data_IF_454958828263
#
_entry.id   IF_454958828263
#
_cell.length_a   1.000
_cell.length_b   1.000
_cell.length_c   1.000
_cell.angle_alpha   90.00
_cell.angle_beta   90.00
_cell.angle_gamma   90.00
#
_symmetry.space_group_name_H-M   'P 1'
#
loop_
_entity.id
_entity.type
_entity.pdbx_description
1 polymer ?
#
# COMPACT_ATOMS: atom_id res chain seq x y z
N UNK A 1 5.18 -17.43 4.79
CA UNK A 1 3.50 -17.85 4.49
C UNK A 1 3.54 -17.46 2.79
N UNK A 2 3.00 -18.02 1.97
CA UNK A 2 2.87 -18.01 1.05
C UNK A 2 1.48 -16.16 0.87
N UNK A 3 2.02 -15.20 -0.10
CA UNK A 3 0.56 -14.00 -0.18
C UNK A 3 0.21 -13.79 -1.36
N UNK A 4 -0.96 -14.09 -1.97
CA UNK A 4 -1.40 -14.25 -3.42
C UNK A 4 -2.66 -13.38 -3.42
N UNK A 5 -2.70 -12.68 -4.64
CA UNK A 5 -3.40 -11.53 -4.52
C UNK A 5 -4.72 -11.70 -5.84
N UNK A 6 -5.79 -11.51 -5.87
CA UNK A 6 -6.92 -12.29 -6.49
C UNK A 6 -7.50 -10.95 -6.69
N UNK A 7 -8.62 -10.81 -7.86
CA UNK A 7 -9.12 -9.98 -8.40
C UNK A 7 -10.50 -10.49 -9.17
N UNK A 8 -11.65 -9.78 -8.79
CA UNK A 8 -12.73 -9.87 -9.67
C UNK A 8 -13.08 -9.83 -10.64
N UNK A 9 -12.92 -10.90 -11.76
CA UNK A 9 -12.91 -11.05 -13.12
C UNK A 9 -14.08 -10.93 -13.60
N UNK A 10 -15.02 -9.91 -14.10
CA UNK A 10 -16.46 -9.95 -14.48
C UNK A 10 -17.19 -11.04 -15.52
N UNK A 11 -16.33 -10.96 -16.74
CA UNK A 11 -16.62 -12.30 -17.67
C UNK A 11 -16.01 -13.69 -17.04
N UNK A 12 -15.52 -13.86 -16.59
CA UNK A 12 -15.20 -15.19 -15.75
C UNK A 12 -16.17 -15.58 -14.96
N UNK A 13 -17.12 -14.56 -14.28
CA UNK A 13 -17.65 -14.64 -12.58
C UNK A 13 -16.80 -14.96 -11.91
N UNK A 14 -15.67 -15.17 -11.57
CA UNK A 14 -15.24 -15.41 -10.55
C UNK A 14 -13.63 -14.46 -10.16
N UNK A 15 -13.23 -14.89 -9.30
CA UNK A 15 -11.64 -14.36 -8.49
C UNK A 15 -10.47 -15.38 -9.30
N UNK A 16 -9.83 -14.25 -9.82
CA UNK A 16 -8.73 -14.71 -10.77
C UNK A 16 -7.17 -14.12 -10.33
N UNK A 17 -5.80 -14.44 -9.98
CA UNK A 17 -4.68 -14.19 -9.62
C UNK A 17 -4.62 -12.65 -10.71
N UNK A 18 -4.22 -11.66 -9.68
CA UNK A 18 -3.59 -10.26 -10.59
C UNK A 18 -1.91 -10.55 -10.72
N UNK A 19 -1.96 -10.45 -11.86
CA UNK A 19 -0.08 -10.53 -12.34
C UNK A 19 0.15 -11.89 -12.45
N UNK A 20 -0.46 -13.06 -13.01
CA UNK A 20 -0.47 -14.45 -13.01
C UNK A 20 0.01 -13.99 -14.61
N UNK A 21 0.62 -15.02 -15.40
CA UNK A 21 1.58 -15.41 -16.63
C UNK A 21 0.35 -15.56 -17.42
N UNK A 22 -0.10 -16.84 -16.42
CA UNK A 22 -1.07 -18.21 -16.71
C UNK A 22 -2.40 -17.33 -16.61
N UNK A 23 -3.03 -16.79 -15.92
CA UNK A 23 -4.26 -15.95 -16.29
C UNK A 23 -3.98 -14.95 -17.04
N UNK A 24 -3.07 -14.25 -17.22
CA UNK A 24 -2.93 -12.90 -18.65
C UNK A 24 -2.85 -13.66 -19.95
N UNK A 25 -2.43 -15.05 -19.87
CA UNK A 25 -1.94 -15.57 -21.41
C UNK A 25 -3.88 -15.99 -21.58
N UNK A 26 -4.71 -16.78 -20.33
CA UNK A 26 -5.96 -17.23 -20.72
C UNK A 26 -6.77 -15.76 -21.04
N UNK A 27 -6.78 -14.79 -20.56
CA UNK A 27 -7.51 -13.80 -20.31
C UNK A 27 -7.00 -13.27 -22.11
N UNK A 28 -6.48 -13.16 -22.58
CA UNK A 28 -5.94 -12.73 -23.98
C UNK A 28 -6.09 -13.70 -24.59
N UNK A 29 -6.44 -14.81 -24.81
CA UNK A 29 -6.51 -15.54 -25.65
C UNK A 29 -8.57 -15.75 -25.74
N UNK A 30 -8.88 -16.07 -24.55
CA UNK A 30 -10.41 -16.02 -24.64
C UNK A 30 -10.81 -14.27 -25.61
N UNK A 31 -10.17 -13.13 -24.97
CA UNK A 31 -10.64 -11.94 -26.16
C UNK A 31 -10.26 -12.49 -26.93
N UNK A 32 -9.14 -13.08 -27.72
CA UNK A 32 -9.06 -13.16 -29.52
C UNK A 32 -10.27 -14.08 -29.31
N UNK A 33 -10.84 -15.28 -29.18
CA UNK A 33 -11.72 -16.07 -29.12
C UNK A 33 -13.36 -14.92 -29.36
N UNK A 34 -13.40 -14.37 -28.01
CA UNK A 34 -14.84 -13.44 -27.94
C UNK A 34 -15.21 -12.54 -28.85
N UNK A 35 -13.94 -11.70 -29.43
CA UNK A 35 -13.72 -10.57 -30.21
C UNK A 35 -13.78 -9.14 -29.71
N UNK A 36 -13.04 -7.83 -29.52
CA UNK A 36 -12.82 -6.71 -29.15
C UNK A 36 -14.65 -6.32 -28.67
N UNK A 37 -15.24 -6.30 -29.74
CA UNK A 37 -16.90 -5.56 -29.22
C UNK A 37 -17.53 -6.49 -28.19
N UNK A 38 -17.89 -7.92 -28.48
CA UNK A 38 -18.69 -8.49 -27.64
C UNK A 38 -17.71 -8.64 -26.29
N UNK A 39 -16.31 -8.38 -26.39
CA UNK A 39 -15.54 -8.42 -24.82
C UNK A 39 -16.06 -6.80 -24.06
N UNK A 40 -15.82 -6.21 -24.84
CA UNK A 40 -16.26 -4.58 -24.23
C UNK A 40 -17.67 -4.36 -24.02
N UNK A 41 -18.72 -5.50 -24.43
CA UNK A 41 -20.43 -5.63 -23.65
C UNK A 41 -19.99 -5.97 -22.31
N UNK A 42 -19.10 -6.61 -21.62
CA UNK A 42 -18.90 -7.38 -20.32
C UNK A 42 -19.34 -8.54 -20.10
N UNK A 43 -20.43 -9.00 -19.37
CA UNK A 43 -20.50 -10.01 -18.79
C UNK A 43 -21.80 -11.16 -19.74
N UNK A 44 -21.87 -12.22 -20.30
CA UNK A 44 -22.46 -13.07 -20.53
C UNK A 44 -22.26 -14.49 -20.20
N UNK A 45 -23.67 -15.31 -20.34
CA UNK A 45 -23.24 -16.95 -20.07
C UNK A 45 -22.00 -17.13 -21.11
N UNK A 46 -22.15 -16.66 -22.86
CA UNK A 46 -21.12 -17.28 -23.62
C UNK A 46 -19.66 -16.85 -22.81
N UNK A 47 -19.39 -15.71 -23.06
CA UNK A 47 -18.01 -15.17 -22.77
C UNK A 47 -17.71 -15.62 -21.53
N UNK A 48 -18.78 -16.16 -20.52
CA UNK A 48 -18.05 -16.67 -19.15
C UNK A 48 -17.84 -18.35 -19.33
N UNK A 49 -18.36 -18.75 -20.19
CA UNK A 49 -18.15 -20.30 -20.83
C UNK A 49 -16.44 -20.23 -21.45
N UNK A 50 -16.34 -19.23 -22.45
CA UNK A 50 -15.27 -18.84 -23.06
C UNK A 50 -14.04 -18.59 -22.23
N UNK A 51 -14.19 -17.96 -21.37
CA UNK A 51 -12.81 -17.22 -20.74
C UNK A 51 -13.10 -18.88 -19.47
N UNK A 52 -13.81 -19.08 -18.51
CA UNK A 52 -13.62 -20.00 -18.09
C UNK A 52 -12.96 -21.18 -18.91
N UNK A 53 -13.56 -21.72 -20.09
CA UNK A 53 -12.85 -23.06 -20.49
C UNK A 53 -10.80 -22.62 -21.20
N UNK A 54 -10.90 -21.06 -21.35
CA UNK A 54 -10.03 -20.80 -21.52
C UNK A 54 -8.70 -20.61 -20.31
N UNK A 55 -9.22 -19.97 -18.89
CA UNK A 55 -8.65 -20.12 -18.22
C UNK A 55 -7.94 -21.63 -17.57
N UNK A 56 -8.83 -22.54 -17.62
CA UNK A 56 -8.85 -24.25 -17.76
C UNK A 56 -7.93 -24.56 -18.27
N UNK A 57 -7.66 -24.32 -19.40
CA UNK A 57 -6.67 -24.90 -20.97
C UNK A 57 -5.22 -24.41 -20.47
N UNK A 58 -5.08 -23.27 -19.77
CA UNK A 58 -3.77 -22.69 -19.90
C UNK A 58 -3.45 -22.97 -18.13
N UNK A 59 -4.07 -23.73 -17.20
CA UNK A 59 -3.76 -23.87 -16.05
C UNK A 59 -3.99 -22.87 -15.02
N UNK A 60 -4.68 -21.85 -15.41
CA UNK A 60 -4.76 -20.60 -14.80
C UNK A 60 -6.02 -20.86 -13.61
N UNK A 61 -5.76 -20.94 -12.15
CA UNK A 61 -6.11 -20.53 -10.97
C UNK A 61 -7.76 -20.00 -10.89
N UNK A 62 -8.99 -20.24 -10.73
CA UNK A 62 -10.26 -19.38 -10.46
C UNK A 62 -10.93 -19.93 -9.30
N UNK A 63 -11.42 -19.10 -8.42
CA UNK A 63 -12.14 -19.20 -7.64
C UNK A 63 -13.84 -18.11 -7.33
N UNK A 64 -14.56 -19.47 -7.07
CA UNK A 64 -15.80 -18.51 -7.20
C UNK A 64 -15.98 -17.65 -5.24
N UNK A 65 -15.21 -18.44 -4.55
CA UNK A 65 -15.84 -17.98 -3.29
C UNK A 65 -14.38 -17.62 -3.00
N UNK A 66 -13.83 -16.50 -1.71
CA UNK A 66 -12.07 -16.91 -1.38
C UNK A 66 -12.94 -16.43 0.15
N UNK A 67 -11.70 -17.80 0.82
CA UNK A 67 -12.44 -18.28 2.49
C UNK A 67 -11.25 -18.10 3.18
N UNK A 68 -11.13 -17.02 4.31
CA UNK A 68 -10.14 -17.26 5.25
C UNK A 68 -10.17 -15.92 6.51
N UNK A 69 -10.01 -16.04 7.50
CA UNK A 69 -10.26 -14.98 8.89
C UNK A 69 -10.18 -13.60 8.12
N UNK A 70 -10.86 -12.68 8.48
CA UNK A 70 -10.86 -11.40 8.14
C UNK A 70 -9.69 -10.62 8.71
N UNK A 71 -8.84 -10.37 8.15
CA UNK A 71 -7.25 -10.01 9.05
C UNK A 71 -7.46 -8.24 7.97
N UNK A 72 -7.65 -7.85 7.44
CA UNK A 72 -7.72 -6.61 6.81
C UNK A 72 -8.54 -6.13 6.37
N UNK A 73 -9.07 -4.59 5.77
CA UNK A 73 -9.96 -4.21 5.12
C UNK A 73 -8.71 -3.01 4.69
N UNK A 74 -8.39 -2.43 3.47
CA UNK A 74 -7.59 -1.06 3.03
C UNK A 74 -7.93 -0.53 1.91
N UNK A 75 -7.62 0.43 1.38
CA UNK A 75 -7.84 1.55 0.29
C UNK A 75 -6.28 1.55 -0.03
N UNK A 76 -5.90 1.05 -1.57
CA UNK A 76 -5.00 1.18 -1.90
C UNK A 76 -5.08 1.83 -3.49
N UNK A 77 -4.26 2.65 -3.52
CA UNK A 77 -3.86 3.15 -5.11
C UNK A 77 -2.97 2.36 -6.30
N UNK A 78 -3.53 2.57 -7.22
CA UNK A 78 -2.83 1.57 -8.35
C UNK A 78 -2.94 2.40 -9.43
N UNK A 79 -1.29 2.54 -10.37
CA UNK A 79 -1.44 3.12 -11.62
C UNK A 79 -1.88 2.18 -12.84
N UNK A 80 -2.13 2.83 -13.54
CA UNK A 80 -2.11 1.76 -14.66
C UNK A 80 -2.48 3.09 -16.18
N UNK A 81 -1.67 2.99 -17.49
CA UNK A 81 -1.66 3.65 -18.20
C UNK A 81 -1.98 5.28 -18.19
N UNK A 82 -1.19 5.53 -16.47
CA UNK A 82 -1.22 7.34 -16.59
C UNK A 82 -2.14 7.15 -15.68
N UNK A 83 -3.49 6.09 -15.35
CA UNK A 83 -4.24 6.69 -14.65
C UNK A 83 -4.43 6.63 -13.19
N UNK A 84 -4.56 6.61 -11.91
CA UNK A 84 -4.91 6.59 -11.47
C UNK A 84 -6.32 5.29 -10.44
N UNK A 85 -5.62 4.21 -10.16
CA UNK A 85 -7.37 3.47 -9.30
C UNK A 85 -7.17 3.29 -8.43
N UNK A 86 -8.14 4.00 -7.58
CA UNK A 86 -8.38 3.51 -6.34
C UNK A 86 -9.38 1.83 -5.83
N UNK A 87 -8.35 1.21 -5.00
CA UNK A 87 -8.60 -0.32 -5.00
C UNK A 87 -9.18 -0.38 -3.54
N UNK A 88 -10.41 -1.72 -3.38
CA UNK A 88 -10.34 -1.87 -1.92
C UNK A 88 -9.38 -2.74 -2.05
N UNK A 89 -8.71 -3.50 -0.80
CA UNK A 89 -8.11 -4.49 -0.38
C UNK A 89 -8.91 -5.21 1.04
N UNK A 90 -9.22 -6.53 0.62
CA UNK A 90 -9.66 -7.37 1.34
C UNK A 90 -8.80 -8.12 1.57
N UNK A 91 -8.12 -8.36 2.88
CA UNK A 91 -7.10 -9.36 3.72
C UNK A 91 -7.56 -10.55 3.88
N UNK A 92 -7.49 -12.19 3.62
CA UNK A 92 -7.91 -13.05 4.34
C UNK A 92 -6.99 -14.11 4.74
N UNK A 93 -7.01 -14.81 5.76
CA UNK A 93 -5.28 -15.33 6.12
C UNK A 93 -6.10 -16.91 6.65
N UNK A 94 -5.60 -17.59 6.12
CA UNK A 94 -5.47 -19.16 6.78
C UNK A 94 -4.35 -19.97 6.81
N UNK A 95 -4.90 -21.10 6.67
CA UNK A 95 -3.04 -22.53 6.60
C UNK A 95 -2.34 -22.34 5.71
N UNK A 96 -3.26 -21.82 4.03
CA UNK A 96 -2.46 -22.17 3.27
C UNK A 96 -1.36 -20.65 2.98
N UNK A 97 -1.49 -19.30 3.76
CA UNK A 97 -1.49 -18.17 3.92
C UNK A 97 -2.43 -17.13 3.79
N UNK A 98 -1.70 -16.12 2.85
CA UNK A 98 -2.87 -14.80 2.66
C UNK A 98 -3.39 -14.49 1.42
N UNK A 99 -4.69 -14.35 1.42
CA UNK A 99 -5.24 -13.74 0.05
C UNK A 99 -5.59 -12.40 0.51
N UNK A 100 -5.48 -11.24 -0.57
CA UNK A 100 -5.71 -10.38 -0.97
C UNK A 100 -6.93 -9.86 -1.78
N UNK A 101 -7.80 -9.82 -1.81
CA UNK A 101 -9.05 -9.41 -2.70
C UNK A 101 -8.69 -8.21 -3.08
N UNK A 102 -8.42 -7.71 -4.20
CA UNK A 102 -7.98 -6.45 -4.86
C UNK A 102 -9.78 -6.33 -5.83
N UNK A 103 -10.05 -5.08 -5.80
CA UNK A 103 -11.16 -4.84 -6.27
C UNK A 103 -11.30 -3.01 -6.98
N UNK A 104 -11.57 -2.36 -7.90
CA UNK A 104 -11.54 -0.81 -8.09
C UNK A 104 -12.95 -0.95 -7.42
N UNK A 105 -12.51 0.27 -6.93
CA UNK A 105 -13.72 1.19 -5.52
C UNK A 105 -14.98 1.62 -6.58
N UNK A 106 -15.04 2.00 -7.90
CA UNK A 106 -15.80 2.40 -8.66
C UNK A 106 -16.52 1.39 -9.08
N UNK A 107 -16.06 0.11 -8.44
CA UNK A 107 -17.17 -1.04 -9.52
C UNK A 107 -17.99 -1.19 -8.09
N UNK A 108 -19.69 -2.16 -8.49
CA UNK A 108 -20.56 -2.37 -8.27
C UNK A 108 -20.20 -3.48 -6.92
N UNK A 109 -19.46 -3.87 -7.31
CA UNK A 109 -19.39 -5.44 -7.05
C UNK A 109 -18.40 -4.90 -5.07
N UNK A 110 -17.47 -3.73 -5.36
CA UNK A 110 -16.25 -3.18 -4.01
C UNK A 110 -17.24 -2.42 -3.58
N UNK A 111 -18.35 -1.44 -3.48
CA UNK A 111 -18.96 -0.60 -2.97
C UNK A 111 -20.44 -2.01 -2.44
N UNK A 112 -20.85 -2.77 -2.97
CA UNK A 112 -21.85 -3.22 -1.95
C UNK A 112 -20.78 -4.56 -1.23
N UNK A 113 -19.45 -4.94 -1.85
CA UNK A 113 -18.79 -5.41 -0.65
C UNK A 113 -18.49 -4.63 0.74
N UNK A 114 -18.60 -3.39 0.89
CA UNK A 114 -17.86 -2.76 1.97
C UNK A 114 -19.10 -2.09 2.27
N UNK A 115 -20.20 -2.31 2.30
CA UNK A 115 -20.99 -2.14 3.04
C UNK A 115 -21.72 -3.08 4.37
N UNK A 116 -21.29 -4.51 3.23
CA UNK A 116 -21.23 -5.87 4.03
C UNK A 116 -19.76 -6.08 5.31
N UNK A 117 -18.55 -5.34 4.60
CA UNK A 117 -17.51 -5.10 5.40
C UNK A 117 -17.64 -4.60 6.72
N UNK A 118 -18.72 -3.74 6.48
CA UNK A 118 -18.88 -2.46 7.54
C UNK A 118 -19.68 -2.84 8.52
N UNK A 119 -20.37 -4.31 8.42
CA UNK A 119 -20.92 -5.24 9.10
C UNK A 119 -20.06 -6.11 9.93
N UNK A 120 -19.18 -6.61 8.98
CA UNK A 120 -18.46 -8.01 9.42
C UNK A 120 -17.34 -7.00 10.48
N UNK A 121 -16.91 -6.09 9.63
CA UNK A 121 -15.80 -5.76 11.01
C UNK A 121 -15.90 -5.56 12.34
N UNK A 122 -17.21 -5.52 12.50
CA UNK A 122 -17.83 -5.34 14.00
C UNK A 122 -18.33 -6.52 14.70
N UNK A 123 -18.37 -7.11 13.53
CA UNK A 123 -18.78 -9.09 14.18
C UNK A 123 -18.13 -9.78 14.26
N UNK A 124 -17.68 -9.99 13.06
CA UNK A 124 -16.56 -10.74 12.33
C UNK A 124 -15.31 -10.70 12.25
N UNK A 125 -14.80 -9.42 12.48
CA UNK A 125 -13.18 -8.96 12.84
C UNK A 125 -12.14 -10.55 13.07
N UNK A 126 -11.23 -10.74 12.36
CA UNK A 126 -10.28 -11.74 13.07
C UNK A 126 -10.97 -13.13 12.74
N UNK A 127 -12.02 -13.32 12.61
CA UNK A 127 -12.84 -14.47 12.23
C UNK A 127 -12.86 -15.13 10.65
N UNK A 128 -13.27 -16.16 10.39
CA UNK A 128 -13.37 -16.79 9.13
C UNK A 128 -14.64 -16.73 8.41
N UNK A 129 -14.70 -15.79 7.07
CA UNK A 129 -15.53 -15.77 6.23
C UNK A 129 -14.99 -16.04 4.99
N UNK A 130 -16.49 -15.77 4.03
CA UNK A 130 -16.22 -16.53 3.12
C UNK A 130 -17.02 -15.24 2.02
N UNK A 131 -15.84 -14.89 1.28
CA UNK A 131 -16.57 -13.38 0.14
C UNK A 131 -16.72 -14.17 -1.09
N UNK A 132 -17.78 -14.32 -1.86
CA UNK A 132 -18.65 -14.04 -2.82
C UNK A 132 -18.68 -13.72 -4.13
N UNK A 133 -19.06 -13.64 -5.30
CA UNK A 133 -19.30 -12.59 -6.14
C UNK A 133 -19.99 -13.24 -7.26
N UNK A 134 -21.22 -13.24 -7.60
CA UNK A 134 -21.91 -13.47 -8.83
C UNK A 134 -22.47 -12.38 -9.76
N UNK A 135 -22.66 -12.39 -11.09
CA UNK A 135 -23.48 -11.71 -11.72
C UNK A 135 -25.28 -11.94 -11.71
N UNK A 136 -25.75 -10.85 -11.64
CA UNK A 136 -27.31 -11.75 -11.56
C UNK A 136 -27.96 -10.52 -12.76
N UNK A 137 -28.81 -10.74 -13.64
CA UNK A 137 -29.62 -10.18 -14.59
C UNK A 137 -30.59 -9.92 -14.04
N UNK A 138 -31.22 -8.21 -13.97
CA UNK A 138 -32.02 -7.29 -13.19
C UNK A 138 -32.55 -6.43 -14.41
N UNK A 139 -33.77 -6.67 -14.41
CA UNK A 139 -34.76 -5.75 -15.35
C UNK A 139 -35.18 -4.43 -14.78
N UNK A 140 -34.72 -3.79 -15.31
CA UNK A 140 -35.54 -2.23 -15.64
C UNK A 140 -35.86 -1.41 -16.69
N UNK A 141 -37.04 -1.25 -15.86
CA UNK A 141 -38.11 -0.98 -17.61
C UNK A 141 -37.77 -2.08 -18.69
N UNK A 142 -37.62 -1.91 -20.03
CA UNK A 142 -37.20 -2.47 -21.12
C UNK A 142 -36.07 -3.06 -21.03
N UNK A 143 -35.11 -2.72 -20.50
CA UNK A 143 -34.14 -3.12 -20.26
C UNK A 143 -33.11 -4.34 -19.18
N UNK A 144 -32.70 -4.94 -19.90
CA UNK A 144 -31.72 -6.10 -18.94
C UNK A 144 -30.38 -5.62 -18.73
N UNK A 145 -30.00 -5.48 -17.35
CA UNK A 145 -28.65 -4.85 -17.13
C UNK A 145 -28.15 -6.35 -15.94
N UNK A 146 -26.81 -6.39 -15.59
CA UNK A 146 -26.29 -7.31 -15.35
C UNK A 146 -25.71 -6.62 -14.30
N UNK A 147 -26.21 -6.97 -12.55
CA UNK A 147 -25.57 -6.46 -11.66
C UNK A 147 -24.68 -7.47 -10.83
N UNK A 148 -23.45 -6.80 -10.64
CA UNK A 148 -22.27 -7.67 -9.80
C UNK A 148 -22.72 -7.47 -8.16
N UNK A 149 -23.23 -8.70 -8.00
CA UNK A 149 -23.46 -9.08 -6.59
C UNK A 149 -22.03 -9.21 -5.56
N UNK A 150 -21.88 -8.75 -4.18
CA UNK A 150 -21.04 -9.49 -3.64
C UNK A 150 -21.60 -10.22 -2.83
N UNK A 151 -21.37 -11.27 -2.60
CA UNK A 151 -21.71 -12.15 -1.20
C UNK A 151 -20.95 -11.98 0.28
N UNK A 152 -21.03 -11.87 1.31
CA UNK A 152 -20.03 -12.70 2.18
C UNK A 152 -20.75 -13.49 3.64
N UNK A 153 -20.20 -14.36 3.95
CA UNK A 153 -21.25 -15.39 4.66
C UNK A 153 -19.81 -15.68 5.99
N UNK A 154 -20.34 -15.98 6.82
CA UNK A 154 -19.84 -16.19 8.38
C UNK A 154 -19.15 -17.81 8.31
N UNK A 155 -18.84 -17.75 9.62
CA UNK A 155 -17.87 -19.26 9.41
C UNK A 155 -19.15 -20.68 9.56
N UNK A 156 -20.23 -20.43 9.89
CA UNK A 156 -21.47 -21.01 9.83
C UNK A 156 -22.33 -21.03 8.33
N UNK A 157 -21.96 -19.98 7.72
CA UNK A 157 -22.69 -19.90 6.41
C UNK A 157 -23.41 -18.97 6.23
N UNK A 158 -23.78 -18.17 7.08
CA UNK A 158 -25.23 -17.39 7.35
C UNK A 158 -24.73 -15.93 6.44
N UNK A 159 -25.61 -15.23 5.86
CA UNK A 159 -24.75 -14.03 5.06
C UNK A 159 -24.86 -13.02 6.19
N UNK A 160 -24.31 -12.04 6.06
CA UNK A 160 -23.57 -11.28 6.63
C UNK A 160 -24.63 -10.16 6.05
N UNK A 161 -25.56 -9.28 6.61
CA UNK A 161 -26.29 -8.03 6.43
C UNK A 161 -25.30 -7.19 5.66
N UNK A 162 -25.67 -6.12 4.48
CA UNK A 162 -25.40 -4.92 4.58
C UNK A 162 -25.47 -4.02 5.09
N UNK A 163 -24.86 -3.50 5.53
CA UNK A 163 -24.89 -1.86 6.72
C UNK A 163 -26.02 -1.07 6.14
N UNK A 164 -26.85 -0.61 6.55
CA UNK A 164 -28.05 0.57 5.86
C UNK A 164 -27.48 1.66 5.58
N UNK A 165 -28.14 2.13 4.63
CA UNK A 165 -27.66 3.67 4.61
C UNK A 165 -26.58 4.48 3.21
N UNK A 166 -25.87 3.26 3.48
CA UNK A 166 -24.28 3.87 2.41
C UNK A 166 -24.87 3.93 1.19
N UNK A 167 -25.62 3.90 0.22
CA UNK A 167 -25.88 4.05 -1.60
C UNK A 167 -26.82 5.62 -1.29
N UNK A 168 -27.59 5.43 -0.27
CA UNK A 168 -28.36 6.70 -0.22
C UNK A 168 -27.03 7.86 0.36
N UNK A 169 -26.59 7.95 1.61
CA UNK A 169 -25.86 9.01 1.96
C UNK A 169 -24.71 8.99 0.57
N UNK A 170 -24.26 8.02 -0.26
CA UNK A 170 -23.03 8.29 -1.17
C UNK A 170 -24.10 9.18 -2.72
N UNK A 171 -25.48 8.90 -2.84
CA UNK A 171 -26.31 9.24 -3.56
C UNK A 171 -26.43 11.68 -3.03
N UNK A 172 -26.92 11.02 -1.74
CA UNK A 172 -26.92 12.53 -1.38
C UNK A 172 -25.31 13.46 -1.44
N UNK A 173 -24.00 12.70 -1.45
CA UNK A 173 -23.00 13.21 -1.84
C UNK A 173 -22.80 13.54 -3.36
N UNK A 174 -23.60 12.47 -4.35
CA UNK A 174 -23.46 13.15 -5.28
C UNK A 174 -24.06 14.17 -5.97
N UNK A 175 -25.54 14.32 -5.22
CA UNK A 175 -26.51 15.37 -5.40
C UNK A 175 -25.67 16.60 -4.66
N UNK A 176 -24.86 16.56 -4.00
CA UNK A 176 -24.15 17.94 -3.34
C UNK A 176 -23.39 18.43 -4.20
N UNK A 177 -22.53 17.08 -4.80
CA UNK A 177 -21.08 18.07 -5.15
C UNK A 177 -21.71 18.23 -6.98
N UNK A 178 -22.80 17.81 -7.21
CA UNK A 178 -23.48 18.60 -8.93
C UNK A 178 -23.77 19.63 -8.76
N UNK A 179 -24.85 19.73 -7.80
CA UNK A 179 -25.85 20.88 -7.45
C UNK A 179 -25.12 22.21 -7.79
N UNK A 180 -23.60 22.52 -7.42
CA UNK A 180 -22.86 24.10 -7.68
C UNK A 180 -22.74 24.23 -9.20
N UNK A 181 -23.01 23.05 -10.47
CA UNK A 181 -22.60 22.91 -11.71
C UNK A 181 -23.99 23.08 -12.30
N UNK A 182 -24.77 22.93 -11.73
CA UNK A 182 -26.14 22.92 -12.35
C UNK A 182 -26.92 24.05 -11.80
N UNK A 183 -26.47 24.84 -11.12
CA UNK A 183 -26.68 25.99 -10.58
C UNK A 183 -26.02 26.99 -11.36
N UNK A 184 -24.88 26.47 -11.83
CA UNK A 184 -23.86 27.53 -12.72
C UNK A 184 -24.60 27.17 -14.34
N UNK A 185 -25.57 26.16 -15.00
CA UNK A 185 -25.79 26.12 -15.52
C UNK A 185 -25.05 24.80 -16.75
N UNK A 186 -24.88 24.19 -15.93
CA UNK A 186 -23.72 22.80 -16.74
C UNK A 186 -24.50 21.58 -16.82
N UNK A 187 -25.02 21.54 -18.13
CA UNK A 187 -25.79 20.93 -18.81
C UNK A 187 -24.92 19.26 -19.54
N UNK A 188 -23.60 19.19 -19.56
CA UNK A 188 -22.96 18.06 -20.15
C UNK A 188 -23.04 17.00 -19.17
N UNK A 189 -23.74 15.85 -19.75
CA UNK A 189 -24.15 14.79 -19.14
C UNK A 189 -22.89 13.57 -18.76
N UNK A 190 -21.74 14.07 -19.58
CA UNK A 190 -20.58 14.00 -19.70
C UNK A 190 -19.93 13.74 -18.29
N UNK A 191 -19.56 15.00 -18.11
CA UNK A 191 -18.95 15.83 -16.95
C UNK A 191 -19.98 15.44 -15.84
N UNK A 192 -21.01 15.66 -15.43
CA UNK A 192 -22.03 15.46 -14.56
C UNK A 192 -22.02 14.01 -14.07
N UNK A 193 -22.33 12.90 -14.88
CA UNK A 193 -21.85 11.56 -14.88
C UNK A 193 -20.33 11.37 -14.20
N UNK A 194 -19.06 11.92 -14.67
CA UNK A 194 -17.65 11.76 -14.39
C UNK A 194 -17.41 12.54 -13.02
N UNK A 195 -18.41 13.28 -12.29
CA UNK A 195 -18.38 13.97 -11.30
C UNK A 195 -19.00 13.10 -10.47
N UNK A 196 -20.45 12.69 -10.06
CA UNK A 196 -20.97 11.70 -9.63
C UNK A 196 -20.36 10.50 -9.79
N UNK A 197 -19.64 10.01 -10.51
CA UNK A 197 -19.05 8.47 -10.50
C UNK A 197 -17.59 8.90 -9.49
N UNK A 198 -17.07 10.16 -9.50
CA UNK A 198 -15.64 10.52 -8.60
C UNK A 198 -16.31 10.59 -6.92
N UNK A 199 -17.31 11.74 -6.83
CA UNK A 199 -17.91 11.63 -5.57
C UNK A 199 -18.58 9.98 -5.01
N UNK A 200 -19.54 9.62 -6.10
CA UNK A 200 -19.21 8.09 -5.37
C UNK A 200 -18.51 6.97 -4.84
N UNK A 201 -16.73 7.32 -5.44
CA UNK A 201 -15.93 6.68 -5.15
C UNK A 201 -15.50 7.29 -3.98
N UNK A 202 -15.23 8.59 -3.80
CA UNK A 202 -14.72 9.46 -2.45
C UNK A 202 -15.73 8.86 -1.45
N UNK A 203 -16.92 8.41 -1.81
CA UNK A 203 -17.60 8.22 -0.17
C UNK A 203 -17.47 7.20 -0.02
N UNK A 204 -17.17 5.78 -0.88
CA UNK A 204 -17.05 4.64 -0.41
C UNK A 204 -15.29 4.66 -0.24
N UNK A 205 -14.89 5.65 -0.78
CA UNK A 205 -12.99 5.18 -0.22
C UNK A 205 -12.91 6.13 1.21
N UNK A 206 -13.69 6.51 1.77
CA UNK A 206 -13.68 6.98 3.06
C UNK A 206 -14.54 5.82 3.94
N UNK A 207 -15.48 5.42 3.29
CA UNK A 207 -16.07 4.10 4.39
C UNK A 207 -14.81 3.21 4.60
N UNK A 208 -14.17 2.75 3.54
CA UNK A 208 -13.10 2.04 3.29
C UNK A 208 -11.90 2.30 4.14
N UNK A 209 -11.75 3.49 4.50
CA UNK A 209 -10.45 3.83 5.47
C UNK A 209 -11.06 3.78 7.03
N UNK A 210 -12.21 4.36 7.06
CA UNK A 210 -12.64 4.18 8.50
C UNK A 210 -13.12 2.43 8.91
N UNK A 211 -13.05 1.90 7.84
CA UNK A 211 -13.11 0.23 8.03
C UNK A 211 -11.62 -0.43 8.85
N UNK A 212 -10.50 0.37 8.04
CA UNK A 212 -9.05 0.04 7.91
C UNK A 212 -8.91 -0.05 9.68
N UNK A 213 -9.02 2.01 9.97
CA UNK A 213 -8.94 2.19 11.43
C UNK A 213 -9.67 1.36 12.11
N UNK A 214 -10.61 0.53 12.49
CA UNK A 214 -11.69 0.24 13.24
C UNK A 214 -10.76 -0.85 13.58
N UNK A 215 -10.57 -2.03 12.38
CA UNK A 215 -9.85 -3.16 12.22
C UNK A 215 -8.13 -3.27 13.42
N UNK A 216 -7.58 -1.93 13.21
CA UNK A 216 -6.22 -1.55 13.83
C UNK A 216 -6.91 -1.04 15.16
N UNK A 217 -8.06 -0.69 15.50
CA UNK A 217 -8.16 0.02 16.84
C UNK A 217 -8.63 -1.27 17.55
N UNK A 218 -9.61 -2.32 17.02
CA UNK A 218 -9.45 -3.91 17.50
C UNK A 218 -8.56 -4.72 17.42
N UNK A 219 -7.38 -4.60 17.13
CA UNK A 219 -5.89 -5.13 17.59
C UNK A 219 -5.68 -6.07 15.98
N UNK A 220 -6.60 -6.06 15.23
CA UNK A 220 -7.25 -7.57 14.21
C UNK A 220 -5.92 -7.28 13.12
N UNK A 221 -5.78 -5.89 12.96
CA UNK A 221 -4.97 -5.64 11.56
C UNK A 221 -4.03 -4.76 12.42
N UNK A 222 -2.52 -4.95 12.12
CA UNK A 222 -1.24 -3.79 12.86
C UNK A 222 -1.54 -2.96 12.33
N UNK A 223 -1.47 -1.44 13.08
CA UNK A 223 -1.47 -0.22 12.78
C UNK A 223 -0.63 0.13 11.30
N UNK A 224 -0.83 1.24 11.03
CA UNK A 224 0.52 1.38 10.33
C UNK A 224 1.35 1.61 10.39
N UNK A 225 1.29 2.44 11.82
CA UNK A 225 2.88 2.87 12.93
C UNK A 225 2.73 1.59 13.37
N UNK A 226 2.03 0.30 13.63
CA UNK A 226 2.61 -0.75 14.05
C UNK A 226 2.55 -2.12 13.00
N UNK A 227 2.93 -1.47 11.68
CA UNK A 227 4.40 -2.03 11.23
C UNK A 227 5.61 -2.62 12.34
N UNK A 228 5.36 -3.93 13.39
CA UNK A 228 6.49 -3.71 14.02
C UNK A 228 8.07 -3.38 12.95
N UNK A 229 8.15 -2.36 13.79
CA UNK A 229 9.52 -1.90 13.09
C UNK A 229 10.52 -3.14 13.72
N UNK A 230 10.66 -3.90 12.30
CA UNK A 230 11.32 -4.56 12.54
C UNK A 230 13.02 -4.23 13.35
N UNK A 231 13.69 -4.62 14.16
CA UNK A 231 14.94 -3.84 14.42
C UNK A 231 15.80 -3.59 13.51
N UNK A 232 15.74 -2.47 13.33
CA UNK A 232 16.78 -2.52 12.33
C UNK A 232 17.48 -0.74 12.04
N UNK A 233 18.58 -0.83 11.29
CA UNK A 233 19.44 0.45 10.88
C UNK A 233 18.56 0.96 9.86
N UNK A 234 18.10 2.13 9.84
CA UNK A 234 17.50 3.07 8.36
C UNK A 234 18.51 4.20 7.95
N UNK A 235 18.27 4.42 7.00
CA UNK A 235 18.45 5.75 5.99
C UNK A 235 17.24 5.83 5.30
N UNK A 236 16.59 7.48 5.61
CA UNK A 236 16.43 8.16 4.31
C UNK A 236 16.69 9.50 3.81
N UNK A 237 16.83 9.02 2.76
CA UNK A 237 18.10 9.98 1.84
C UNK A 237 16.96 10.88 0.38
N UNK A 238 17.05 12.05 0.52
CA UNK A 238 15.92 12.60 -0.65
C UNK A 238 17.28 12.74 -2.24
N UNK A 239 16.98 11.92 -3.13
CA UNK A 239 17.76 12.11 -4.47
C UNK A 239 17.14 13.89 -5.22
N UNK A 240 17.70 14.34 -6.03
CA UNK A 240 18.26 15.93 -6.58
C UNK A 240 16.70 15.52 -7.27
N UNK A 241 15.79 15.21 -8.07
CA UNK A 241 14.83 14.93 -8.56
C UNK A 241 13.90 14.95 -7.44
N UNK A 242 14.21 14.75 -6.56
CA UNK A 242 12.91 14.62 -5.58
C UNK A 242 12.10 13.01 -4.83
N UNK A 243 12.70 11.96 -5.65
CA UNK A 243 12.35 10.74 -5.10
C UNK A 243 13.10 10.50 -4.00
N UNK A 244 12.32 9.36 -2.64
CA UNK A 244 12.65 9.13 -1.65
C UNK A 244 13.24 7.79 -1.83
N UNK A 245 14.58 7.40 -1.25
CA UNK A 245 15.42 6.43 -0.67
C UNK A 245 15.14 5.99 0.38
N UNK A 246 14.93 4.85 0.91
CA UNK A 246 14.43 4.47 2.15
C UNK A 246 15.26 2.79 2.04
N UNK A 247 16.51 3.41 3.16
CA UNK A 247 17.28 1.90 3.24
C UNK A 247 17.11 1.33 4.66
N UNK A 248 16.66 -0.27 4.88
CA UNK A 248 16.31 -0.63 5.91
C UNK A 248 16.92 -1.91 6.12
N UNK A 249 18.01 -2.39 6.70
CA UNK A 249 19.29 -3.02 7.19
C UNK A 249 19.21 -3.94 8.47
N UNK A 250 19.14 -5.42 8.70
CA UNK A 250 19.36 -5.67 9.80
C UNK A 250 20.72 -7.34 9.76
N UNK A 251 21.05 -7.50 10.76
CA UNK A 251 22.18 -8.67 10.90
C UNK A 251 21.73 -10.21 10.22
N UNK A 252 21.75 -10.57 9.80
CA UNK A 252 21.61 -12.00 9.21
C UNK A 252 23.25 -12.94 8.87
N UNK A 253 23.12 -13.78 9.52
CA UNK A 253 24.19 -14.84 9.38
C UNK A 253 25.70 -14.19 9.50
N UNK A 254 26.06 -13.37 10.01
CA UNK A 254 27.13 -12.42 10.30
C UNK A 254 27.35 -11.01 9.17
N UNK A 255 26.33 -11.07 8.41
CA UNK A 255 26.01 -9.75 7.50
C UNK A 255 25.48 -8.88 7.54
N UNK A 256 25.59 -7.36 7.22
CA UNK A 256 24.54 -6.90 7.08
C UNK A 256 23.44 -7.13 5.77
N UNK A 257 22.67 -7.26 5.98
CA UNK A 257 21.37 -7.30 4.74
C UNK A 257 20.13 -6.78 4.73
N UNK A 258 18.85 -6.22 3.83
CA UNK A 258 18.46 -5.07 4.01
C UNK A 258 17.49 -5.24 2.55
N UNK A 259 16.78 -3.97 2.99
CA UNK A 259 15.52 -3.58 1.17
C UNK A 259 16.16 -1.88 1.36
N UNK A 260 16.24 -1.69 -0.29
CA UNK A 260 16.46 -0.85 -0.70
C UNK A 260 14.54 0.03 -1.14
N UNK A 261 13.76 1.18 -0.31
CA UNK A 261 12.93 1.18 -0.98
C UNK A 261 13.04 2.66 -1.67
N UNK A 262 12.26 2.78 -2.67
CA UNK A 262 12.61 4.06 -3.77
C UNK A 262 10.78 4.40 -4.05
N UNK A 263 10.55 5.34 -3.74
CA UNK A 263 9.42 5.89 -3.90
C UNK A 263 9.54 7.38 -4.46
N UNK A 264 8.94 7.05 -5.80
CA UNK A 264 8.98 8.37 -6.87
C UNK A 264 8.05 9.41 -6.25
N UNK A 265 8.95 10.51 -6.48
CA UNK A 265 8.39 11.76 -6.28
C UNK A 265 6.61 12.58 -6.84
N UNK A 266 6.46 12.15 -8.21
CA UNK A 266 5.75 12.16 -9.06
C UNK A 266 4.33 11.42 -8.44
N UNK A 267 4.18 10.34 -8.77
CA UNK A 267 4.12 8.85 -8.53
C UNK A 267 3.17 8.42 -7.02
N UNK A 268 4.42 8.57 -6.35
CA UNK A 268 4.03 7.96 -4.92
C UNK A 268 4.56 6.55 -5.06
N UNK A 269 4.23 5.78 -5.85
CA UNK A 269 4.49 4.40 -6.07
C UNK A 269 5.90 4.21 -5.25
N UNK A 270 6.36 2.90 -4.83
CA UNK A 270 7.17 2.29 -4.01
C UNK A 270 7.64 1.08 -4.81
N UNK A 271 8.98 0.85 -5.03
CA UNK A 271 9.73 -0.40 -5.43
C UNK A 271 10.70 -0.27 -4.19
N UNK A 272 10.82 -1.87 -4.19
CA UNK A 272 12.11 -2.56 -3.62
C UNK A 272 12.93 -3.36 -4.07
N UNK A 273 14.24 -3.23 -3.43
CA UNK A 273 15.49 -4.08 -4.03
C UNK A 273 16.05 -4.60 -2.96
N UNK A 274 16.68 -6.10 -2.74
CA UNK A 274 17.18 -7.03 -1.75
C UNK A 274 18.20 -6.15 -1.90
N UNK A 275 18.81 -5.94 -0.64
CA UNK A 275 20.70 -5.01 -1.01
C UNK A 275 21.00 -6.61 0.54
N UNK A 276 22.51 -6.61 -0.26
CA UNK A 276 22.82 -7.40 0.86
C UNK A 276 24.58 -6.99 0.51
N UNK A 277 25.22 -6.09 1.62
CA UNK A 277 26.41 -5.42 1.87
C UNK A 277 27.78 -6.41 2.37
N UNK A 278 28.71 -6.11 1.53
CA UNK A 278 30.19 -6.82 1.47
C UNK A 278 31.01 -5.44 1.95
N UNK A 279 31.91 -6.23 2.11
CA UNK A 279 33.41 -5.05 2.35
C UNK A 279 33.93 -4.69 1.59
N UNK A 280 33.82 -3.35 1.07
CA UNK A 280 34.88 -3.17 -0.14
C UNK A 280 36.20 -3.04 -0.26
N UNK A 281 36.65 -3.73 0.52
CA UNK A 281 38.14 -3.46 0.85
C UNK A 281 38.84 -2.08 1.60
N UNK A 282 38.28 -1.03 1.25
CA UNK A 282 38.25 0.16 1.61
C UNK A 282 38.07 0.95 2.66
N UNK A 283 37.26 0.26 3.70
CA UNK A 283 36.68 0.49 4.93
C UNK A 283 35.16 0.96 4.62
N UNK A 284 34.49 0.41 3.58
CA UNK A 284 33.12 0.48 3.41
C UNK A 284 32.52 -0.64 3.14
N UNK A 285 31.10 -0.78 3.71
CA UNK A 285 30.23 -1.98 3.30
C UNK A 285 29.61 -1.29 2.09
N UNK A 286 29.63 -1.98 1.08
CA UNK A 286 28.94 -1.40 -0.49
C UNK A 286 27.85 -3.24 -0.65
N UNK A 287 26.35 -2.54 -1.41
CA UNK A 287 25.73 -3.48 -1.74
C UNK A 287 24.63 -3.07 -2.97
N UNK A 288 24.74 -4.03 -3.98
CA UNK A 288 23.94 -3.39 -5.26
C UNK A 288 22.29 -3.58 -4.62
N UNK A 289 21.61 -2.94 -5.29
CA UNK A 289 20.27 -2.97 -5.28
C UNK A 289 19.89 -2.81 -6.98
N UNK A 290 19.14 -4.27 -6.89
CA UNK A 290 18.24 -4.50 -8.77
C UNK A 290 17.24 -4.25 -8.27
N UNK A 291 16.81 -3.16 -9.20
CA UNK A 291 15.14 -3.13 -8.80
C UNK A 291 14.44 -4.03 -10.90
N UNK A 292 13.04 -4.37 -10.28
CA UNK A 292 12.67 -5.25 -11.51
C UNK A 292 12.32 -4.75 -12.67
N UNK A 293 12.29 -2.91 -13.00
CA UNK A 293 12.47 -2.50 -14.30
C UNK A 293 13.24 -1.07 -14.38
N UNK A 294 14.45 -1.27 -13.48
CA UNK A 294 14.63 -0.25 -13.58
C UNK A 294 16.77 -0.08 -13.16
N UNK A 295 17.38 0.93 -13.48
CA UNK A 295 18.30 0.76 -12.76
C UNK A 295 19.07 0.38 -11.92
N UNK A 296 20.04 -0.09 -12.32
CA UNK A 296 21.24 -0.88 -10.92
C UNK A 296 21.53 0.08 -9.77
N UNK A 297 21.23 0.32 -8.78
CA UNK A 297 21.79 1.45 -7.66
C UNK A 297 22.76 0.75 -6.91
N UNK A 298 24.15 1.09 -6.42
CA UNK A 298 24.94 1.09 -5.67
C UNK A 298 24.80 1.66 -4.16
N UNK A 299 24.67 1.01 -2.95
CA UNK A 299 24.52 1.81 -1.56
C UNK A 299 26.26 1.36 -1.01
N UNK A 300 26.51 2.68 -0.94
CA UNK A 300 27.54 2.46 0.05
C UNK A 300 27.33 3.08 1.53
N UNK A 301 28.11 2.65 2.28
CA UNK A 301 27.57 2.52 4.14
C UNK A 301 29.59 2.87 4.63
N UNK A 302 29.61 4.24 4.87
CA UNK A 302 31.34 4.86 5.07
C UNK A 302 31.28 5.40 6.51
N UNK A 303 32.27 5.42 7.29
CA UNK A 303 32.28 6.53 8.11
C UNK A 303 32.43 7.93 8.00
N UNK A 304 31.65 8.34 8.51
CA UNK A 304 31.74 9.83 7.94
C UNK A 304 33.04 10.93 8.62
N UNK A 305 33.81 11.56 8.00
CA UNK A 305 34.61 12.22 8.41
C UNK A 305 34.35 12.94 9.76
N UNK A 306 35.28 13.23 11.00
CA UNK A 306 35.08 14.04 12.29
C UNK A 306 35.13 15.30 11.64
N UNK A 307 33.85 15.61 11.75
CA UNK A 307 33.37 17.60 12.06
C UNK A 307 33.98 17.73 12.87
N UNK A 308 34.51 18.84 13.29
CA UNK A 308 35.14 19.53 14.72
C UNK A 308 33.90 19.64 15.91
N UNK A 309 34.36 18.97 16.95
CA UNK A 309 33.15 18.64 18.09
C UNK A 309 32.13 17.41 17.39
N UNK A 310 32.43 17.10 16.46
CA UNK A 310 31.13 15.92 16.20
C UNK A 310 31.44 14.69 16.46
N UNK A 311 30.07 13.86 16.86
CA UNK A 311 30.40 12.23 16.88
C UNK A 311 30.44 11.76 15.42
N UNK A 312 31.34 10.43 15.35
CA UNK A 312 31.57 9.67 14.03
C UNK A 312 30.18 9.26 13.99
N UNK A 313 29.77 8.76 12.76
CA UNK A 313 28.50 8.16 12.48
C UNK A 313 28.91 7.50 10.95
N UNK A 314 27.48 7.14 10.62
CA UNK A 314 27.67 6.20 9.30
C UNK A 314 27.13 6.92 7.71
N UNK A 315 27.64 7.35 7.34
CA UNK A 315 27.00 8.04 6.06
C UNK A 315 26.67 6.65 4.82
N UNK A 316 25.42 7.34 4.32
CA UNK A 316 24.92 6.16 3.51
C UNK A 316 24.68 7.14 1.77
N UNK A 317 25.73 6.32 1.05
CA UNK A 317 25.69 7.24 0.01
C UNK A 317 24.76 6.04 -0.98
N UNK A 318 24.35 6.89 -2.18
CA UNK A 318 23.57 5.83 -3.18
C UNK A 318 24.11 6.09 -4.55
N UNK A 319 24.88 5.39 -5.33
CA UNK A 319 25.03 5.60 -6.96
C UNK A 319 24.10 5.45 -7.89
N UNK A 320 24.04 5.92 -8.88
CA UNK A 320 23.59 4.99 -10.38
C UNK A 320 25.14 5.67 -11.36
N UNK A 321 25.65 4.00 -11.23
CA UNK A 321 26.63 3.95 -12.17
C UNK A 321 27.80 4.33 -11.19
N UNK A 322 28.60 5.68 -11.48
CA UNK A 322 29.40 6.23 -10.76
C UNK A 322 29.09 7.62 -10.36
N UNK A 323 28.43 8.22 -10.33
CA UNK A 323 27.34 8.96 -9.75
C UNK A 323 26.66 9.28 -8.43
N UNK A 324 27.08 9.85 -7.31
CA UNK A 324 26.07 10.23 -6.58
C UNK A 324 24.66 11.08 -6.96
N UNK A 325 23.59 10.39 -6.81
CA UNK A 325 22.19 10.74 -6.90
C UNK A 325 21.67 12.17 -6.55
N UNK A 326 21.98 12.01 -4.67
CA UNK A 326 21.68 12.91 -4.26
C UNK A 326 22.78 13.94 -3.38
N UNK A 327 22.35 15.38 -3.55
CA UNK A 327 23.14 16.10 -2.99
C UNK A 327 23.98 16.09 -1.14
N UNK A 328 23.42 15.60 -0.50
CA UNK A 328 24.04 14.74 1.11
C UNK A 328 23.70 13.57 1.27
N UNK A 329 24.56 12.74 1.84
CA UNK A 329 24.12 11.56 2.49
C UNK A 329 23.37 11.14 3.54
N UNK A 330 22.53 10.29 3.50
CA UNK A 330 22.03 9.64 4.31
C UNK A 330 22.80 9.66 5.89
N UNK A 331 22.09 9.25 6.90
CA UNK A 331 22.65 8.61 8.09
C UNK A 331 22.16 7.85 8.39
N UNK A 332 22.77 6.69 8.82
CA UNK A 332 22.56 5.46 9.14
C UNK A 332 21.94 5.44 10.96
N UNK A 333 21.22 4.90 10.97
CA UNK A 333 20.30 5.12 12.72
C UNK A 333 19.99 3.75 12.75
N UNK A 334 19.90 3.57 14.04
CA UNK A 334 18.68 2.21 14.70
C UNK A 334 17.07 3.05 15.18
N UNK A 335 16.36 2.17 14.01
CA UNK A 335 15.56 2.70 14.51
C UNK A 335 14.82 2.36 16.30
N UNK A 336 13.72 2.61 16.93
CA UNK A 336 12.90 2.63 17.43
C UNK A 336 13.04 1.21 18.46
N UNK A 337 12.88 0.41 17.96
CA UNK A 337 12.94 -1.13 18.25
C UNK A 337 14.22 -1.46 18.00
N UNK A 338 14.93 -1.34 17.44
CA UNK A 338 16.81 -1.58 17.51
C UNK A 338 17.49 -1.38 19.02
N UNK A 339 16.70 0.30 19.26
CA UNK A 339 17.96 1.15 20.06
C UNK A 339 17.26 0.35 21.60
N UNK A 340 16.19 -0.10 21.55
CA UNK A 340 15.72 -0.76 23.02
C UNK A 340 16.69 -2.31 23.24
N UNK A 341 17.54 -2.29 22.07
CA UNK A 341 18.28 -4.05 21.79
C UNK A 341 19.39 -3.73 22.66
N UNK A 342 20.19 -3.42 24.04
CA UNK A 342 21.71 -3.39 23.90
C UNK A 342 22.32 -4.53 23.22
N UNK A 343 23.47 -3.52 22.61
CA UNK A 343 24.72 -4.79 21.64
C UNK A 343 23.86 -5.56 20.94
N UNK A 344 23.00 -4.55 20.25
CA UNK A 344 22.38 -5.26 18.85
C UNK A 344 23.34 -5.71 17.81
N UNK A 345 23.05 -7.03 17.32
CA UNK A 345 24.08 -7.70 16.36
C UNK A 345 24.33 -6.74 14.95
N UNK A 346 23.74 -5.89 14.42
CA UNK A 346 23.95 -4.85 13.37
C UNK A 346 24.72 -4.00 13.60
N UNK A 347 25.05 -3.50 14.95
CA UNK A 347 25.73 -2.38 16.01
C UNK A 347 27.55 -3.29 15.64
N UNK A 348 27.45 -4.23 16.10
CA UNK A 348 29.08 -5.10 16.01
C UNK A 348 28.77 -5.11 14.91
N UNK A 349 28.20 -5.23 13.50
CA UNK A 349 28.71 -5.44 12.35
C UNK A 349 29.30 -4.51 11.62
N UNK A 350 28.74 -3.44 11.62
CA UNK A 350 29.03 -1.92 11.85
C UNK A 350 30.11 -1.32 12.19
N UNK A 351 30.57 -1.90 13.89
CA UNK A 351 31.52 -1.44 14.56
C UNK A 351 32.77 -2.16 13.60
N UNK A 352 32.71 -3.99 13.74
CA UNK A 352 33.67 -4.86 12.72
C UNK A 352 33.77 -3.79 11.63
N UNK A 353 32.98 -3.60 10.62
CA UNK A 353 33.47 -3.49 9.27
C UNK A 353 33.84 -1.25 8.97
N UNK A 354 33.46 -0.61 10.06
CA UNK A 354 33.33 0.76 9.68
C UNK A 354 34.22 1.39 10.86
N UNK A 355 34.83 1.04 12.18
CA UNK A 355 35.33 1.20 13.04
C UNK A 355 34.29 1.89 13.95
N UNK A 356 33.17 1.77 13.66
CA UNK A 356 32.38 2.96 14.30
C UNK A 356 31.57 2.26 16.09
N UNK A 357 31.77 3.30 16.54
CA UNK A 357 30.61 2.78 17.96
C UNK A 357 29.66 2.94 17.77
N UNK A 358 28.52 1.22 18.39
CA UNK A 358 27.59 0.96 17.69
C UNK A 358 26.58 2.22 18.66
N UNK A 359 26.89 2.75 20.05
CA UNK A 359 25.61 4.46 20.28
C UNK A 359 25.66 4.95 19.41
N UNK A 360 26.60 5.63 18.39
CA UNK A 360 26.24 6.38 17.67
C UNK A 360 25.22 5.98 16.22
N UNK A 361 24.99 5.04 16.41
CA UNK A 361 23.71 4.92 15.55
C UNK A 361 22.34 5.02 16.21
N UNK A 362 22.19 5.14 17.85
CA UNK A 362 21.39 5.88 18.44
C UNK A 362 21.06 7.50 18.09
N UNK A 363 20.00 7.96 18.11
CA UNK A 363 19.77 9.27 17.21
C UNK A 363 19.90 10.11 18.82
N UNK A 364 20.67 11.32 18.28
CA UNK A 364 21.31 11.80 20.09
C UNK A 364 19.51 12.55 20.48
N UNK A 365 19.56 12.18 21.49
CA UNK A 365 18.55 12.69 22.36
C UNK A 365 18.15 14.34 21.70
N UNK A 366 17.62 14.99 21.92
CA UNK A 366 17.25 16.53 21.03
C UNK A 366 18.31 17.42 22.30
N UNK A 367 19.31 18.12 21.57
CA UNK A 367 19.86 19.17 22.85
C UNK A 367 18.70 19.58 23.88
N UNK A 368 18.53 19.84 24.84
CA UNK A 368 18.13 20.66 25.52
C UNK A 368 18.27 21.98 25.25
N UNK A 369 17.67 22.65 24.83
CA UNK A 369 17.78 24.05 24.10
C UNK A 369 17.88 24.92 25.69
N UNK A 370 19.31 25.32 25.55
CA UNK A 370 19.69 26.01 26.31
C UNK A 370 18.70 27.33 26.40
N UNK A 371 17.32 26.90 27.28
CA UNK A 371 16.83 28.97 27.45
C UNK A 371 17.89 29.58 27.86
N UNK A 372 17.81 30.83 26.43
CA UNK A 372 18.45 31.79 27.16
C UNK A 372 17.79 32.16 28.18
N UNK A 373 18.98 33.35 29.19
CA UNK A 373 18.54 33.29 30.52
C UNK A 373 17.46 34.85 30.12
N UNK A 374 16.24 34.51 31.26
CA UNK A 374 15.14 35.58 30.78
C UNK A 374 16.35 37.08 30.86
N UNK A 375 15.37 37.68 29.92
CA UNK A 375 15.61 39.07 30.09
C UNK A 375 15.06 39.85 31.46
N UNK A 376 15.89 40.58 32.07
CA UNK A 376 16.49 41.00 33.63
C UNK A 376 15.03 42.00 32.66
N UNK A 377 13.67 41.79 33.70
CA UNK A 377 13.15 43.19 33.75
C UNK A 377 13.41 44.59 34.40
N UNK A 378 13.82 45.46 32.76
CA UNK A 378 14.19 46.52 33.41
C UNK A 378 13.04 47.56 34.46
N UNK A 379 13.16 47.93 35.63
CA UNK A 379 12.35 48.52 36.48
C UNK A 379 12.43 50.10 36.09
N UNK A 380 11.35 50.49 35.93
CA UNK A 380 11.11 52.00 35.30
C UNK A 380 10.51 52.38 36.34
N UNK A 381 11.33 53.16 37.21
CA UNK A 381 11.66 54.01 38.18
C UNK A 381 10.49 55.40 37.71
N UNK A 382 9.61 55.73 38.10
CA UNK A 382 8.95 56.65 37.91
C UNK A 382 9.72 58.02 38.95
N UNK A 383 9.79 58.36 38.16
CA UNK A 383 10.52 60.51 38.73
C UNK A 383 10.22 61.32 37.65
N UNK A 384 9.33 61.68 37.89
CA UNK A 384 8.53 62.80 38.53
C UNK A 384 8.03 63.96 38.19
N UNK A 385 6.79 63.95 37.72
CA UNK A 385 6.36 65.98 37.86
C UNK A 385 4.77 65.63 38.24
#
# INVERSE_FOLDING_TARGET
MATRMMQRNNLADAFVQVNDEQTNAALKAAKENIGDAEWKKGYSQESKSVVRESLKEHGARYEQTLKGNLVGVDVAETQANGETFKKLRVTLENEVGKTILSADMNSEFAQRLITKLDTATREHAGKEVDVGAFAKHTERGDRVFVDHIATMKDAAGQEIPAAQGHFEKAKDRVLATQKPLLDAGMSDKKVLNQIAASARESYFVEVAAGLSERMVEQGITPSVNERHEFPALEAGIKDRDGTWQNLSAYEKDGQLVGTLQRRDAETGNYEKAPVAFEPDGKGALVAEAVYEWGEKLTVNLSRSEPTQGGHEKVDVRILSGDEQIHEHPGRLRANETLQKIPDHREGKVIEQALGVDPKMLNPLPPRDVQKAPAKTQEKQQEVGL
#
